data_IF_933293877592
#
_entry.id   IF_933293877592
#
_cell.length_a   1.000
_cell.length_b   1.000
_cell.length_c   1.000
_cell.angle_alpha   90.00
_cell.angle_beta   90.00
_cell.angle_gamma   90.00
#
_symmetry.space_group_name_H-M   'P 1'
#
loop_
_entity.id
_entity.type
_entity.pdbx_description
1 polymer ?
#
# COMPACT_ATOMS: atom_id res chain seq x y z
N UNK A 1 -21.61 -22.64 38.90
CA UNK A 1 -22.27 -22.04 37.57
C UNK A 1 -21.54 -21.05 37.64
N UNK A 2 -20.52 -20.99 36.78
CA UNK A 2 -19.40 -20.09 36.31
C UNK A 2 -19.82 -20.52 34.44
N UNK A 3 -19.78 -18.97 34.21
CA UNK A 3 -20.11 -18.80 32.50
C UNK A 3 -18.49 -18.69 31.85
N UNK A 4 -18.87 -19.50 30.46
CA UNK A 4 -17.77 -19.72 29.83
C UNK A 4 -16.97 -19.01 28.97
N UNK A 5 -15.87 -18.44 28.78
CA UNK A 5 -15.30 -17.57 27.54
C UNK A 5 -15.94 -18.03 26.34
N UNK A 6 -16.27 -16.97 25.66
CA UNK A 6 -16.51 -17.13 24.02
C UNK A 6 -15.00 -16.76 23.55
N UNK A 7 -15.12 -18.05 22.50
CA UNK A 7 -13.57 -18.43 22.40
C UNK A 7 -12.92 -17.47 21.13
N UNK A 8 -11.87 -16.56 20.71
CA UNK A 8 -11.69 -15.48 19.92
C UNK A 8 -11.73 -16.49 18.42
N UNK A 9 -12.35 -16.33 17.11
CA UNK A 9 -12.08 -16.65 16.27
C UNK A 9 -10.64 -16.05 15.31
N UNK A 10 -10.40 -17.38 15.20
CA UNK A 10 -8.86 -16.48 14.60
C UNK A 10 -9.58 -16.40 12.79
N UNK A 11 -9.78 -15.35 12.62
CA UNK A 11 -10.02 -14.63 11.17
C UNK A 11 -8.84 -15.36 10.68
N UNK A 12 -8.77 -15.90 9.63
CA UNK A 12 -7.63 -16.36 8.88
C UNK A 12 -7.53 -15.58 7.71
N UNK A 13 -6.95 -14.42 6.98
CA UNK A 13 -7.66 -13.77 5.95
C UNK A 13 -6.96 -14.75 4.93
N UNK A 14 -8.20 -14.90 4.01
CA UNK A 14 -8.69 -14.80 2.47
C UNK A 14 -7.62 -14.75 1.83
N UNK A 15 -6.95 -15.44 1.44
CA UNK A 15 -5.95 -15.07 0.17
C UNK A 15 -6.00 -14.54 -0.85
N UNK A 16 -7.43 -14.13 -1.47
CA UNK A 16 -8.00 -13.23 -2.25
C UNK A 16 -7.61 -11.51 -1.72
N UNK A 17 -8.10 -11.55 -0.72
CA UNK A 17 -8.02 -10.32 -0.22
C UNK A 17 -6.85 -9.24 -0.49
N UNK A 18 -5.65 -9.90 -0.02
CA UNK A 18 -4.73 -9.46 -0.38
C UNK A 18 -3.82 -9.07 -1.72
N UNK A 19 -4.56 -9.67 -2.76
CA UNK A 19 -4.00 -9.46 -3.87
C UNK A 19 -4.72 -8.53 -4.62
N UNK A 20 -5.62 -8.44 -4.37
CA UNK A 20 -6.99 -7.78 -4.54
C UNK A 20 -7.02 -6.26 -3.93
N UNK A 21 -6.42 -6.16 -2.55
CA UNK A 21 -6.11 -4.84 -2.11
C UNK A 21 -4.82 -4.32 -2.82
N UNK A 22 -3.86 -5.03 -3.05
CA UNK A 22 -2.70 -4.73 -3.86
C UNK A 22 -3.25 -4.07 -5.33
N UNK A 23 -3.66 -4.79 -5.96
CA UNK A 23 -4.18 -4.67 -7.30
C UNK A 23 -5.23 -3.09 -7.46
N UNK A 24 -6.08 -2.93 -6.51
CA UNK A 24 -6.81 -1.88 -5.89
C UNK A 24 -6.07 -0.60 -5.87
N UNK A 25 -5.14 -0.51 -4.97
CA UNK A 25 -4.36 0.36 -4.43
C UNK A 25 -3.36 0.91 -5.16
N UNK A 26 -2.80 0.14 -6.61
CA UNK A 26 -2.30 0.12 -7.60
C UNK A 26 -2.69 0.74 -8.54
N UNK A 27 -4.37 0.75 -9.13
CA UNK A 27 -5.21 1.32 -9.49
C UNK A 27 -5.57 2.34 -9.25
N UNK A 28 -6.10 2.48 -8.03
CA UNK A 28 -6.05 3.98 -7.61
C UNK A 28 -5.26 5.07 -7.52
N UNK A 29 -4.14 4.72 -7.28
CA UNK A 29 -3.08 5.61 -7.17
C UNK A 29 -2.57 6.15 -8.64
N UNK A 30 -2.40 4.69 -9.61
CA UNK A 30 -2.26 5.32 -10.92
C UNK A 30 -3.48 6.33 -11.65
N UNK A 31 -5.03 6.63 -11.13
CA UNK A 31 -5.81 7.11 -11.51
C UNK A 31 -5.78 8.48 -11.03
N UNK A 32 -5.13 8.34 -9.25
CA UNK A 32 -5.54 9.70 -8.89
C UNK A 32 -3.85 10.62 -9.90
N UNK A 33 -2.98 9.84 -9.70
CA UNK A 33 -1.52 10.06 -10.44
C UNK A 33 -2.43 11.29 -11.89
N UNK A 34 -3.11 10.61 -12.93
CA UNK A 34 -3.53 10.66 -14.20
C UNK A 34 -4.29 12.09 -13.88
N UNK A 35 -5.73 11.92 -12.96
CA UNK A 35 -6.43 12.93 -12.89
C UNK A 35 -5.62 14.18 -12.47
N UNK A 36 -4.56 13.92 -11.58
CA UNK A 36 -3.82 15.09 -10.77
C UNK A 36 -3.38 16.17 -12.36
N UNK A 37 -2.48 15.54 -13.29
CA UNK A 37 -1.95 15.99 -14.59
C UNK A 37 -3.21 17.04 -14.95
N UNK A 38 -4.42 16.73 -15.06
CA UNK A 38 -4.97 17.10 -15.63
C UNK A 38 -6.29 18.13 -14.41
N UNK A 39 -5.80 18.06 -13.19
CA UNK A 39 -6.50 18.55 -12.30
C UNK A 39 -8.06 18.73 -12.08
N UNK A 40 -8.16 17.05 -12.19
CA UNK A 40 -9.41 16.40 -12.22
C UNK A 40 -9.70 16.09 -10.34
N UNK A 41 -10.03 17.14 -9.67
CA UNK A 41 -10.05 17.02 -8.42
C UNK A 41 -11.18 15.92 -7.52
N UNK A 42 -12.66 15.43 -8.38
CA UNK A 42 -13.42 14.55 -8.32
C UNK A 42 -12.91 13.41 -8.43
N UNK A 43 -11.97 12.75 -9.38
CA UNK A 43 -11.71 11.58 -9.77
C UNK A 43 -10.43 11.31 -8.26
N UNK A 44 -9.21 12.66 -8.34
CA UNK A 44 -8.56 12.41 -6.89
C UNK A 44 -9.25 11.86 -5.83
N UNK A 45 -10.48 12.61 -5.37
CA UNK A 45 -11.04 12.61 -4.44
C UNK A 45 -11.43 11.15 -4.44
N UNK A 46 -12.17 10.41 -5.13
CA UNK A 46 -12.71 9.12 -5.04
C UNK A 46 -11.78 8.18 -5.11
N UNK A 47 -10.43 8.02 -6.13
CA UNK A 47 -9.19 7.55 -5.30
C UNK A 47 -8.89 7.43 -4.70
N UNK A 48 -8.61 8.73 -3.64
CA UNK A 48 -7.72 8.51 -2.30
C UNK A 48 -9.04 7.70 -1.48
N UNK A 49 -10.49 8.43 -1.25
CA UNK A 49 -11.39 7.44 -1.02
C UNK A 49 -11.80 5.82 -0.86
N UNK A 50 -10.95 5.14 -2.13
CA UNK A 50 -11.25 4.08 -2.45
C UNK A 50 -9.98 3.39 -2.04
N UNK A 51 -9.03 4.08 -1.43
CA UNK A 51 -7.78 3.71 -0.97
C UNK A 51 -7.72 2.53 0.13
N UNK A 52 -7.25 1.27 0.15
CA UNK A 52 -7.54 0.44 0.97
C UNK A 52 -6.42 0.75 3.02
N UNK A 53 -7.14 1.82 2.89
CA UNK A 53 -6.59 2.51 4.41
C UNK A 53 -7.22 1.98 5.74
N UNK A 54 -7.69 0.81 5.40
CA UNK A 54 -8.35 0.54 6.82
C UNK A 54 -7.56 -1.42 7.14
N UNK A 55 -6.41 -1.76 6.07
CA UNK A 55 -5.75 -2.45 6.24
C UNK A 55 -4.81 -2.47 7.64
N UNK A 56 -5.20 -3.20 8.24
CA UNK A 56 -4.48 -3.20 9.79
C UNK A 56 -3.55 -3.89 9.69
N UNK A 57 -2.59 -4.94 8.89
CA UNK A 57 -1.74 -5.06 8.73
C UNK A 57 -0.51 -3.89 8.21
N UNK A 58 -0.79 -3.38 7.38
CA UNK A 58 -0.43 -2.24 6.26
C UNK A 58 -0.04 -1.07 7.87
N UNK A 59 -1.17 -1.17 8.15
CA UNK A 59 -1.40 -0.16 9.63
C UNK A 59 0.01 -0.34 10.24
N UNK A 60 -0.05 -1.99 11.14
CA UNK A 60 0.77 -2.12 11.96
C UNK A 60 2.19 -2.11 11.67
N UNK A 61 2.33 -2.26 10.04
CA UNK A 61 3.89 -2.13 9.53
C UNK A 61 4.37 -0.76 8.79
N UNK A 62 3.59 0.27 9.18
CA UNK A 62 4.08 1.15 8.83
C UNK A 62 5.15 1.77 9.19
N UNK A 63 5.00 1.80 11.11
CA UNK A 63 6.57 2.51 11.39
C UNK A 63 7.96 1.23 11.36
N UNK A 64 7.24 0.28 10.98
CA UNK A 64 8.91 -0.81 10.49
C UNK A 64 8.93 -0.36 9.33
N UNK A 65 8.23 0.32 8.36
CA UNK A 65 9.24 0.47 6.88
C UNK A 65 9.54 1.65 6.94
N UNK A 66 8.95 2.90 7.86
CA UNK A 66 9.79 4.01 8.47
C UNK A 66 11.12 4.34 8.63
N UNK A 67 11.19 3.18 9.58
CA UNK A 67 12.59 2.58 9.83
C UNK A 67 13.64 1.51 9.76
N UNK A 68 13.01 1.33 8.21
CA UNK A 68 13.75 0.38 7.68
C UNK A 68 15.23 1.24 7.04
N UNK A 69 15.75 0.32 6.65
CA UNK A 69 17.60 0.87 6.05
C UNK A 69 17.46 1.36 4.75
N UNK A 70 18.53 1.83 4.46
CA UNK A 70 18.43 2.47 3.44
C UNK A 70 18.32 1.48 1.90
N UNK A 71 18.91 0.39 2.19
CA UNK A 71 18.76 -0.55 0.89
C UNK A 71 17.56 -1.18 0.85
N UNK A 72 17.02 -1.96 1.96
CA UNK A 72 15.56 -2.14 1.78
C UNK A 72 14.64 -1.00 1.26
N UNK A 73 14.80 0.46 1.61
CA UNK A 73 13.69 1.68 1.16
C UNK A 73 14.00 1.51 -0.29
N UNK A 74 15.38 1.36 -0.98
CA UNK A 74 15.93 1.81 -2.23
C UNK A 74 15.35 0.53 -2.96
N UNK A 75 14.65 -0.92 -2.44
CA UNK A 75 14.88 -1.88 -3.57
C UNK A 75 13.01 -1.76 -3.33
N UNK A 76 12.08 -1.01 -2.03
CA UNK A 76 10.76 -0.76 -2.23
C UNK A 76 10.38 -0.06 -3.18
N UNK A 77 11.17 0.99 -3.21
CA UNK A 77 11.42 2.68 -4.55
C UNK A 77 11.25 1.85 -6.03
N UNK A 78 12.46 0.75 -5.65
CA UNK A 78 12.75 0.39 -7.34
C UNK A 78 11.51 -0.76 -7.76
N UNK A 79 10.89 -1.14 -7.04
CA UNK A 79 9.83 -2.09 -6.93
C UNK A 79 8.58 -1.25 -7.14
N UNK A 80 8.13 -0.08 -6.95
CA UNK A 80 7.36 0.98 -6.58
C UNK A 80 7.34 1.69 -7.73
N UNK A 81 8.66 1.85 -8.09
CA UNK A 81 8.79 2.78 -9.50
C UNK A 81 8.06 2.22 -10.86
N UNK A 82 8.55 0.63 -10.75
CA UNK A 82 7.60 -0.07 -11.72
C UNK A 82 5.78 -0.10 -11.60
N UNK A 83 5.71 -0.21 -10.59
CA UNK A 83 4.41 -0.27 -10.52
C UNK A 83 3.72 1.24 -10.88
N UNK A 84 4.39 1.91 -10.61
CA UNK A 84 3.72 3.34 -10.47
C UNK A 84 4.60 4.75 -11.15
N UNK A 85 4.44 4.60 -12.38
CA UNK A 85 5.49 4.97 -13.35
C UNK A 85 5.46 6.49 -13.65
N UNK A 86 4.26 7.04 -13.21
CA UNK A 86 4.24 8.62 -13.44
C UNK A 86 4.27 9.47 -12.25
N UNK A 87 4.75 8.70 -11.08
CA UNK A 87 5.00 8.90 -9.48
C UNK A 87 5.31 10.49 -9.29
N UNK A 88 6.83 10.92 -10.31
CA UNK A 88 7.17 11.59 -10.13
C UNK A 88 6.98 13.22 -10.87
N UNK A 89 5.50 12.80 -11.15
CA UNK A 89 5.15 14.16 -12.09
C UNK A 89 3.88 14.60 -11.16
N UNK A 90 3.75 13.90 -9.91
CA UNK A 90 2.42 14.19 -9.10
C UNK A 90 3.06 14.30 -7.59
N UNK A 91 2.84 15.80 -7.47
CA UNK A 91 3.32 16.58 -5.62
C UNK A 91 1.58 16.27 -5.17
N UNK A 92 1.87 16.31 -3.42
CA UNK A 92 0.91 16.81 -2.66
C UNK A 92 0.78 16.16 -1.81
N UNK A 93 0.26 16.64 -0.77
CA UNK A 93 0.22 15.58 0.89
C UNK A 93 -0.99 14.26 0.38
N UNK A 94 -1.53 14.31 -0.22
CA UNK A 94 -3.01 13.55 -0.50
C UNK A 94 -2.57 12.07 -1.20
N UNK A 95 -1.35 12.58 -2.03
CA UNK A 95 -0.29 11.11 -3.07
C UNK A 95 0.86 10.94 -2.58
N UNK A 96 1.19 11.69 -1.70
CA UNK A 96 2.93 11.05 -0.63
C UNK A 96 1.96 10.60 0.22
N UNK A 97 0.82 10.25 0.87
CA UNK A 97 0.21 9.30 1.83
C UNK A 97 -0.39 8.24 1.63
N UNK A 98 -0.78 8.06 -0.18
CA UNK A 98 -1.39 6.98 -0.59
C UNK A 98 0.06 6.35 -1.23
N UNK A 99 1.58 7.08 -1.60
CA UNK A 99 2.65 6.63 -1.75
C UNK A 99 3.28 5.56 -0.96
N UNK A 100 3.43 6.51 0.41
CA UNK A 100 3.40 5.84 1.28
C UNK A 100 3.08 4.61 2.27
N UNK A 101 1.51 4.55 2.21
CA UNK A 101 0.86 3.56 1.73
C UNK A 101 1.06 2.31 1.58
N UNK A 102 1.53 2.77 -0.35
CA UNK A 102 1.40 1.12 -0.87
C UNK A 102 3.15 0.51 -0.79
N UNK A 103 3.82 1.54 -0.48
CA UNK A 103 5.59 1.09 -0.12
C UNK A 103 5.43 0.41 1.44
N UNK A 104 4.42 0.90 1.94
CA UNK A 104 4.61 0.03 3.42
C UNK A 104 4.02 -1.00 3.05
N UNK A 105 2.98 -1.36 2.03
CA UNK A 105 2.30 -2.74 1.53
C UNK A 105 3.65 -3.78 1.04
N UNK A 106 4.21 -3.30 0.45
CA UNK A 106 4.80 -3.57 -0.38
C UNK A 106 6.40 -4.21 0.36
N UNK A 107 6.93 -2.95 1.55
CA UNK A 107 7.65 -3.74 2.57
C UNK A 107 7.06 -4.90 2.87
N UNK A 108 5.71 -4.89 3.94
CA UNK A 108 5.20 -6.12 4.33
C UNK A 108 5.05 -7.17 3.61
N UNK A 109 4.89 -7.09 2.36
CA UNK A 109 4.94 -8.39 1.38
C UNK A 109 6.37 -9.19 1.17
N UNK A 110 7.23 -8.14 1.02
CA UNK A 110 8.71 -8.41 0.79
C UNK A 110 9.13 -9.26 2.22
N UNK A 111 8.78 -8.72 3.27
CA UNK A 111 9.45 -9.34 4.71
C UNK A 111 8.66 -10.59 5.10
N UNK A 112 7.60 -10.88 3.87
CA UNK A 112 6.69 -12.16 3.97
C UNK A 112 7.36 -13.04 2.95
N UNK A 113 7.52 -12.23 1.98
CA UNK A 113 8.36 -13.45 0.50
C UNK A 113 8.96 -12.35 0.37
N UNK A 114 10.50 -12.32 -0.20
CA UNK A 114 10.83 -11.66 -0.37
C UNK A 114 11.11 -11.40 -1.91
N UNK A 115 11.84 -10.20 -2.34
CA UNK A 115 11.80 -9.91 -4.04
C UNK A 115 13.05 -10.12 -4.42
N UNK A 116 12.67 -10.58 -5.38
CA UNK A 116 14.23 -10.50 -6.42
C UNK A 116 14.32 -8.84 -6.85
N UNK A 117 16.04 -8.82 -6.55
CA UNK A 117 16.65 -7.10 -7.18
C UNK A 117 16.05 -7.17 -8.68
N UNK A 118 15.64 -6.05 -8.98
CA UNK A 118 14.44 -5.60 -10.12
C UNK A 118 16.24 -5.47 -11.02
N UNK A 119 16.02 -6.51 -11.64
CA UNK A 119 17.36 -6.44 -12.95
C UNK A 119 16.89 -4.69 -14.15
N UNK A 120 17.78 -4.03 -13.99
CA UNK A 120 17.84 -2.85 -15.46
C UNK A 120 18.36 -3.49 -16.75
#
# INVERSE_FOLDING_TARGET
MEPGKPASGNASASPGTYVDNVMSDIENLNRFAGASLVNDRKTMMECFNRFSWRDARVLSHMERYCAADHAERQLIDDVYRVLCPSFDRVQGPSFAAMSLWLKARLHLQHQTSPFSPVRH
#
